data_IF_209110467546
#
_entry.id   IF_209110467546
#
_cell.length_a   1.000
_cell.length_b   1.000
_cell.length_c   1.000
_cell.angle_alpha   90.00
_cell.angle_beta   90.00
_cell.angle_gamma   90.00
#
_symmetry.space_group_name_H-M   'P 1'
#
loop_
_entity.id
_entity.type
_entity.pdbx_description
1 polymer ?
#
# COMPACT_ATOMS: atom_id res chain seq x y z
N UNK A 1 4.03 -20.43 11.43
CA UNK A 1 3.67 -20.12 9.84
C UNK A 1 5.09 -20.69 9.41
N UNK A 2 4.22 -21.70 8.03
CA UNK A 2 5.88 -22.64 7.58
C UNK A 2 5.87 -21.61 6.46
N UNK A 3 7.39 -21.47 6.14
CA UNK A 3 8.18 -20.73 5.03
C UNK A 3 7.55 -20.62 3.85
N UNK A 4 6.65 -22.37 3.44
CA UNK A 4 6.16 -22.39 2.33
C UNK A 4 5.15 -21.53 1.67
N UNK A 5 4.65 -20.78 2.26
CA UNK A 5 3.47 -19.90 2.00
C UNK A 5 3.72 -18.78 1.90
N UNK A 6 4.85 -18.49 2.12
CA UNK A 6 5.20 -17.10 2.09
C UNK A 6 5.58 -16.64 0.36
N UNK A 7 4.77 -14.95 -0.18
CA UNK A 7 5.43 -14.90 -1.11
C UNK A 7 5.80 -13.10 -0.98
N UNK A 8 6.66 -13.31 -1.25
CA UNK A 8 7.71 -12.02 -1.80
C UNK A 8 7.30 -11.61 -3.52
N UNK A 9 6.24 -10.52 -3.11
CA UNK A 9 6.13 -9.63 -4.51
C UNK A 9 6.68 -8.10 -4.39
N UNK A 10 6.74 -7.33 -5.64
CA UNK A 10 7.02 -6.54 -6.09
C UNK A 10 6.02 -5.68 -6.80
N UNK A 11 5.57 -4.39 -6.83
CA UNK A 11 5.08 -3.90 -7.71
C UNK A 11 5.15 -2.84 -8.72
N UNK A 12 5.78 -2.83 -9.72
CA UNK A 12 6.62 -1.29 -10.61
C UNK A 12 5.10 -1.08 -11.65
N UNK A 13 5.26 0.15 -11.83
CA UNK A 13 4.56 0.82 -13.20
C UNK A 13 5.15 2.65 -13.45
N UNK A 14 4.54 3.14 -14.02
CA UNK A 14 5.22 4.27 -14.80
C UNK A 14 4.51 5.06 -13.45
N UNK A 15 4.94 6.89 -13.37
CA UNK A 15 4.32 7.42 -12.96
C UNK A 15 2.76 7.58 -13.20
N UNK A 16 1.68 7.82 -12.19
CA UNK A 16 0.37 8.01 -12.26
C UNK A 16 -0.53 6.88 -12.86
N UNK A 17 0.16 5.82 -12.98
CA UNK A 17 -0.05 4.19 -13.37
C UNK A 17 -1.37 3.49 -11.81
N UNK A 18 -1.43 4.75 -10.52
CA UNK A 18 -2.16 3.81 -9.91
C UNK A 18 -1.63 2.75 -8.87
N UNK A 19 -0.04 2.92 -8.85
CA UNK A 19 0.55 1.94 -7.88
C UNK A 19 -0.52 1.52 -6.14
N UNK A 20 -0.19 3.05 -5.86
CA UNK A 20 -0.67 3.14 -4.29
C UNK A 20 -2.10 3.06 -4.29
N UNK A 21 -2.94 3.06 -4.98
CA UNK A 21 -4.51 2.28 -4.97
C UNK A 21 -4.48 1.41 -5.22
N UNK A 22 -3.43 0.69 -6.21
CA UNK A 22 -3.95 -0.55 -5.86
C UNK A 22 -3.02 -1.78 -4.80
N UNK A 23 -1.98 -1.14 -3.95
CA UNK A 23 -1.27 -1.31 -2.50
C UNK A 23 -2.38 -1.11 -1.64
N UNK A 24 -3.00 -0.37 -1.98
CA UNK A 24 -4.12 0.03 -0.78
C UNK A 24 -5.27 -0.52 -0.34
N UNK A 25 -5.96 -1.09 -1.61
CA UNK A 25 -7.15 -1.89 -1.80
C UNK A 25 -6.62 -3.70 -1.24
N UNK A 26 -5.15 -3.70 -2.04
CA UNK A 26 -4.90 -4.88 -1.73
C UNK A 26 -4.93 -5.22 -0.14
N UNK A 27 -3.89 -4.68 0.61
CA UNK A 27 -4.02 -4.23 2.16
C UNK A 27 -5.66 -4.24 2.96
N UNK A 28 -6.74 -3.20 2.29
CA UNK A 28 -8.00 -3.46 2.55
C UNK A 28 -8.51 -4.66 2.66
N UNK A 29 -8.23 -5.49 1.51
CA UNK A 29 -8.74 -6.99 1.05
C UNK A 29 -8.48 -8.00 1.98
N UNK A 30 -7.67 -7.72 2.33
CA UNK A 30 -6.35 -8.48 3.13
C UNK A 30 -6.80 -8.93 5.14
N UNK A 31 -7.23 -7.62 4.87
CA UNK A 31 -7.91 -7.46 6.64
C UNK A 31 -7.02 -7.50 7.39
N UNK A 32 -5.35 -7.21 7.14
CA UNK A 32 -4.66 -6.59 7.56
C UNK A 32 -4.44 -5.63 8.40
N UNK A 33 -4.99 -4.83 7.75
CA UNK A 33 -5.19 -3.44 8.43
C UNK A 33 -6.54 -3.37 8.80
N UNK A 34 -7.05 -4.15 10.58
CA UNK A 34 -8.37 -3.78 11.11
C UNK A 34 -8.16 -2.54 11.43
N UNK A 35 -9.82 -2.40 12.02
CA UNK A 35 -10.69 -0.59 12.33
C UNK A 35 -10.13 -0.12 12.72
N UNK A 36 -8.91 -0.24 13.40
CA UNK A 36 -7.64 0.87 14.08
C UNK A 36 -7.08 1.60 12.90
N UNK A 37 -6.48 1.14 11.92
CA UNK A 37 -5.84 2.02 10.92
C UNK A 37 -6.89 3.15 10.20
N UNK A 38 -8.18 3.21 10.11
CA UNK A 38 -8.47 4.63 9.73
C UNK A 38 -8.82 4.15 8.23
N UNK A 39 -9.59 5.21 7.54
CA UNK A 39 -9.53 5.03 6.21
C UNK A 39 -8.15 6.29 5.09
N UNK A 40 -7.11 5.67 5.98
CA UNK A 40 -6.15 6.58 5.32
C UNK A 40 -5.62 6.01 3.83
N UNK A 41 -6.36 6.61 3.46
CA UNK A 41 -5.71 6.96 1.47
C UNK A 41 -4.08 6.66 1.18
N UNK A 42 -3.47 6.53 1.17
CA UNK A 42 -1.93 5.73 0.88
C UNK A 42 -1.30 5.80 1.78
N UNK A 43 -1.86 4.33 2.50
CA UNK A 43 -1.00 4.22 4.01
C UNK A 43 0.27 4.09 3.73
N UNK A 44 1.37 3.40 2.58
CA UNK A 44 2.70 3.50 2.68
C UNK A 44 3.24 5.12 2.43
N UNK A 45 2.56 6.12 2.48
CA UNK A 45 3.00 6.97 2.15
C UNK A 45 3.30 7.58 3.80
N UNK A 46 4.90 7.98 4.53
CA UNK A 46 5.01 8.09 5.18
C UNK A 46 5.47 9.71 5.06
N UNK A 47 5.94 10.25 4.12
CA UNK A 47 6.50 11.61 4.46
C UNK A 47 5.47 12.73 4.16
N UNK A 48 5.42 14.10 4.26
CA UNK A 48 4.29 15.37 3.89
C UNK A 48 4.49 15.59 2.85
N UNK A 49 5.50 15.23 1.62
CA UNK A 49 5.89 15.24 0.71
C UNK A 49 4.78 14.51 -0.52
N UNK A 50 5.22 13.40 0.00
CA UNK A 50 4.45 11.59 -0.74
C UNK A 50 2.71 12.40 -0.16
N UNK A 51 2.28 12.70 0.89
CA UNK A 51 1.11 12.84 1.04
C UNK A 51 0.27 13.99 -0.35
N UNK A 52 1.43 15.32 0.58
CA UNK A 52 1.17 16.29 -0.53
C UNK A 52 1.02 16.31 -2.03
N UNK A 53 2.01 15.67 -2.67
CA UNK A 53 1.84 15.58 -3.79
C UNK A 53 1.64 14.56 -4.43
N UNK A 54 1.17 13.23 -3.80
CA UNK A 54 0.61 12.37 -4.22
C UNK A 54 1.68 11.12 -5.12
N UNK A 55 2.72 11.35 -4.23
CA UNK A 55 4.17 10.72 -5.06
C UNK A 55 4.39 9.52 -4.07
N UNK A 56 4.76 8.53 -4.15
CA UNK A 56 5.58 6.88 -3.76
C UNK A 56 7.03 7.70 -3.84
N UNK A 57 7.80 7.71 -2.53
CA UNK A 57 9.27 7.62 -3.11
C UNK A 57 10.07 6.63 -2.48
#
# INVERSE_FOLDING_TARGET
MSIQNLRNIAIIAHVDHGKTTLVDKLLQQSGTLGDRAGEVERVMDSNAIEKERGITI
#
